data_IF_145018010259
#
_entry.id   IF_145018010259
#
_cell.length_a   1.000
_cell.length_b   1.000
_cell.length_c   1.000
_cell.angle_alpha   90.00
_cell.angle_beta   90.00
_cell.angle_gamma   90.00
#
_symmetry.space_group_name_H-M   'P 1'
#
loop_
_entity.id
_entity.type
_entity.pdbx_description
1 polymer ?
#
# COMPACT_ATOMS: atom_id res chain seq x y z
N UNK A 1 29.94 45.74 -22.30
CA UNK A 1 30.15 44.53 -21.70
C UNK A 1 29.16 43.43 -20.98
N UNK A 2 29.00 42.41 -21.15
CA UNK A 2 28.30 41.60 -20.56
C UNK A 2 28.66 39.99 -20.36
N UNK A 3 29.03 39.43 -19.02
CA UNK A 3 29.27 38.62 -19.04
C UNK A 3 28.36 37.17 -18.72
N UNK A 4 28.67 36.11 -19.78
CA UNK A 4 27.74 35.31 -20.33
C UNK A 4 28.13 33.89 -19.79
N UNK A 5 27.39 33.45 -18.96
CA UNK A 5 27.77 31.84 -18.37
C UNK A 5 26.94 30.97 -19.09
N UNK A 6 27.92 29.64 -19.55
CA UNK A 6 27.52 28.62 -20.66
C UNK A 6 27.79 27.41 -19.06
N UNK A 7 26.77 26.97 -18.54
CA UNK A 7 27.30 25.83 -17.40
C UNK A 7 28.23 26.56 -16.75
N UNK A 8 29.63 25.66 -16.95
CA UNK A 8 30.94 26.16 -16.22
C UNK A 8 31.75 27.00 -17.09
N UNK A 9 31.29 27.49 -18.12
CA UNK A 9 32.28 28.73 -18.64
C UNK A 9 31.43 29.99 -18.43
N UNK A 10 32.61 30.70 -18.62
CA UNK A 10 31.91 32.20 -18.72
C UNK A 10 32.75 32.99 -19.52
N UNK A 11 31.64 33.82 -20.49
CA UNK A 11 32.91 34.73 -21.46
C UNK A 11 31.78 36.07 -21.64
N UNK A 12 32.71 37.33 -22.19
CA UNK A 12 32.39 38.53 -21.66
C UNK A 12 32.26 38.71 -23.43
N UNK A 13 30.86 39.24 -23.93
CA UNK A 13 30.59 39.85 -24.87
C UNK A 13 29.08 41.34 -24.47
N UNK A 14 29.76 41.58 -26.19
CA UNK A 14 29.00 43.21 -26.19
C UNK A 14 27.54 43.16 -26.23
N UNK A 15 27.15 43.79 -25.86
CA UNK A 15 25.82 44.09 -25.50
C UNK A 15 25.28 44.07 -26.62
N UNK A 16 25.70 44.82 -28.24
CA UNK A 16 25.16 44.67 -29.52
C UNK A 16 24.69 43.29 -29.84
N UNK A 17 25.43 42.09 -29.41
CA UNK A 17 25.33 40.93 -29.80
C UNK A 17 24.47 40.07 -29.08
N UNK A 18 23.30 40.84 -28.00
CA UNK A 18 22.69 39.99 -27.57
C UNK A 18 20.86 40.33 -27.89
N UNK A 19 20.51 39.50 -28.20
CA UNK A 19 19.12 39.80 -28.61
C UNK A 19 17.86 39.45 -27.67
N UNK A 20 17.36 40.71 -27.49
CA UNK A 20 16.17 40.28 -25.79
C UNK A 20 15.13 39.18 -26.99
N UNK A 21 15.13 37.97 -26.29
CA UNK A 21 13.73 37.03 -26.39
C UNK A 21 12.53 37.21 -25.07
N UNK A 22 11.48 36.85 -25.61
CA UNK A 22 10.55 36.37 -24.64
C UNK A 22 10.87 35.49 -23.79
N UNK A 23 10.56 35.46 -22.24
CA UNK A 23 11.21 34.13 -21.93
C UNK A 23 10.07 33.16 -22.43
N UNK A 24 10.89 31.48 -22.53
CA UNK A 24 10.10 30.59 -22.99
C UNK A 24 8.77 30.33 -21.47
N UNK A 25 7.53 30.26 -22.08
CA UNK A 25 6.89 29.88 -21.04
C UNK A 25 7.27 28.66 -20.67
N UNK A 26 7.81 29.16 -18.96
CA UNK A 26 8.28 27.38 -18.45
C UNK A 26 7.16 27.01 -18.42
N UNK A 27 6.53 25.71 -19.04
CA UNK A 27 5.59 24.70 -18.84
C UNK A 27 6.25 23.88 -17.50
N UNK A 28 5.96 24.35 -16.24
CA UNK A 28 5.40 23.56 -14.95
C UNK A 28 5.62 22.63 -15.44
N UNK A 29 6.54 21.28 -15.98
CA UNK A 29 6.48 19.99 -15.72
C UNK A 29 5.96 19.79 -14.52
N UNK A 30 4.50 19.42 -14.76
CA UNK A 30 4.33 19.19 -13.03
C UNK A 30 5.18 17.64 -12.93
N UNK A 31 6.58 17.84 -12.15
CA UNK A 31 6.49 16.59 -11.42
C UNK A 31 5.31 16.11 -10.75
N UNK A 32 4.90 15.15 -11.13
CA UNK A 32 4.24 14.30 -10.70
C UNK A 32 4.63 14.19 -9.19
N UNK A 33 4.43 14.74 -8.36
CA UNK A 33 4.21 14.24 -6.37
C UNK A 33 4.31 13.05 -6.89
N UNK A 34 5.45 12.39 -6.08
CA UNK A 34 5.48 10.86 -6.15
C UNK A 34 3.88 10.49 -5.33
N UNK A 35 3.42 10.12 -6.25
CA UNK A 35 1.98 9.63 -5.64
C UNK A 35 2.17 9.23 -4.03
N UNK A 36 1.69 10.52 -3.11
CA UNK A 36 1.74 9.70 -1.88
C UNK A 36 0.93 8.85 -1.66
N UNK A 37 1.20 7.47 -1.16
CA UNK A 37 -0.31 6.79 -0.69
C UNK A 37 -1.27 7.35 -0.57
N UNK A 38 -2.04 7.17 -1.32
CA UNK A 38 -3.51 8.03 -0.19
C UNK A 38 -3.92 7.00 0.78
N UNK A 39 -3.47 7.20 1.90
CA UNK A 39 -4.14 6.46 3.11
C UNK A 39 -5.61 6.98 2.88
N UNK A 40 -6.16 7.96 2.11
CA UNK A 40 -7.54 8.39 2.69
C UNK A 40 -8.48 7.42 1.90
N UNK A 41 -7.93 7.23 0.55
CA UNK A 41 -8.37 6.15 -0.47
C UNK A 41 -8.23 5.02 -0.23
N UNK A 42 -7.42 4.45 0.96
CA UNK A 42 -7.14 3.12 0.93
C UNK A 42 -7.02 2.73 2.23
N UNK A 43 -8.22 3.91 2.99
CA UNK A 43 -8.79 3.15 4.26
C UNK A 43 -10.16 3.66 3.73
N UNK A 44 -10.56 4.10 2.99
CA UNK A 44 -12.34 3.73 2.41
C UNK A 44 -12.61 2.84 1.82
N UNK A 45 -11.46 1.85 0.86
CA UNK A 45 -11.25 0.72 0.15
C UNK A 45 -11.07 -0.30 1.51
N UNK A 46 -10.56 -0.14 2.47
CA UNK A 46 -10.66 -1.16 3.13
C UNK A 46 -11.54 -1.65 3.87
N UNK A 47 -11.75 -3.81 3.21
CA UNK A 47 -12.66 -4.09 4.25
C UNK A 47 -12.46 -4.62 5.83
N UNK A 48 -12.55 -4.86 6.80
CA UNK A 48 -12.37 -5.62 8.40
C UNK A 48 -12.19 -6.46 7.67
N UNK A 49 -13.22 -7.25 7.08
CA UNK A 49 -13.50 -8.47 6.64
C UNK A 49 -12.82 -9.45 5.20
N UNK A 50 -11.72 -10.66 5.26
CA UNK A 50 -11.32 -10.85 4.19
C UNK A 50 -11.80 -12.28 3.93
N UNK A 51 -12.51 -12.23 2.96
CA UNK A 51 -13.32 -13.55 2.31
C UNK A 51 -12.14 -14.48 1.23
N UNK A 52 -11.97 -15.46 1.67
CA UNK A 52 -10.64 -16.60 0.72
C UNK A 52 -11.81 -17.69 0.78
N UNK A 53 -12.99 -18.17 0.85
CA UNK A 53 -13.65 -19.27 0.34
C UNK A 53 -13.40 -19.64 -0.72
N UNK A 54 -13.25 -20.49 -1.38
CA UNK A 54 -13.39 -21.02 -2.67
C UNK A 54 -11.92 -20.76 -3.23
N UNK A 55 -11.29 -20.21 -2.51
CA UNK A 55 -9.53 -20.04 -3.35
C UNK A 55 -9.06 -21.34 -3.35
N UNK A 56 -7.70 -21.59 -4.07
CA UNK A 56 -6.62 -22.22 -3.69
C UNK A 56 -5.72 -21.71 -3.00
N UNK A 57 -4.90 -22.64 -2.03
CA UNK A 57 -4.28 -22.54 -1.17
C UNK A 57 -3.29 -21.30 -1.30
N UNK A 58 -2.15 -21.65 -2.55
CA UNK A 58 -1.40 -20.84 -3.21
C UNK A 58 -2.48 -19.66 -3.16
N UNK A 59 -2.78 -19.50 -3.73
CA UNK A 59 -3.82 -17.73 -3.92
C UNK A 59 -3.85 -17.40 -2.38
N UNK A 60 -4.83 -18.00 -1.66
CA UNK A 60 -4.67 -17.48 -0.29
C UNK A 60 -3.49 -16.60 0.47
N UNK A 61 -1.93 -17.32 0.24
CA UNK A 61 -1.14 -17.16 0.68
C UNK A 61 -1.11 -15.42 0.06
N UNK A 62 -0.79 -15.52 -1.08
CA UNK A 62 -0.51 -13.69 -1.79
C UNK A 62 -1.85 -12.81 -1.09
N UNK A 63 -3.16 -13.39 -1.37
CA UNK A 63 -4.07 -12.85 -0.90
C UNK A 63 -4.06 -12.13 0.42
N UNK A 64 -3.93 -13.04 1.49
CA UNK A 64 -3.22 -12.80 2.71
C UNK A 64 -2.30 -11.99 3.09
N UNK A 65 -1.23 -12.01 2.59
CA UNK A 65 -0.10 -11.18 2.91
C UNK A 65 -0.34 -9.85 2.19
N UNK A 66 -1.00 -9.38 1.40
CA UNK A 66 -1.55 -8.26 0.88
C UNK A 66 -2.31 -7.32 1.94
N UNK A 67 -3.62 -8.47 2.62
CA UNK A 67 -4.39 -7.73 3.27
C UNK A 67 -4.06 -7.39 4.64
N UNK A 68 -2.96 -8.48 5.16
CA UNK A 68 -1.96 -8.07 6.07
C UNK A 68 -1.17 -7.06 6.30
N UNK A 69 -0.28 -6.34 5.04
CA UNK A 69 0.10 -5.08 4.97
C UNK A 69 -1.14 -3.84 4.91
N UNK A 70 -1.25 -4.58 4.53
CA UNK A 70 -3.09 -3.35 4.11
C UNK A 70 -3.83 -2.52 5.65
N UNK A 71 -4.01 -3.85 6.41
CA UNK A 71 -4.38 -3.84 8.11
C UNK A 71 -3.45 -3.36 8.74
N UNK A 72 -2.05 -3.49 8.75
CA UNK A 72 -1.23 -2.62 9.63
C UNK A 72 -0.75 -1.18 9.35
N UNK A 73 -0.63 -1.30 7.80
CA UNK A 73 -0.33 0.32 7.34
C UNK A 73 -1.36 0.74 7.69
N UNK A 74 -2.88 0.26 7.72
CA UNK A 74 -4.06 1.43 8.43
C UNK A 74 -4.02 1.29 9.59
N UNK A 75 -3.47 0.86 10.36
CA UNK A 75 -3.27 0.77 11.97
C UNK A 75 -5.06 -0.14 12.61
N UNK A 76 -5.38 -0.59 12.12
CA UNK A 76 -6.82 -1.91 12.29
C UNK A 76 -6.86 -2.45 14.07
N UNK A 77 -7.41 -1.96 14.46
CA UNK A 77 -7.07 -2.88 15.53
C UNK A 77 -7.70 -4.55 15.70
N UNK A 78 -8.64 -5.05 14.90
CA UNK A 78 -9.20 -6.24 14.69
C UNK A 78 -9.55 -6.26 13.05
N UNK A 79 -9.39 -7.72 12.80
CA UNK A 79 -9.71 -7.88 11.48
C UNK A 79 -10.36 -9.79 11.53
N UNK A 80 -11.24 -9.67 10.49
CA UNK A 80 -11.85 -10.71 10.13
C UNK A 80 -11.50 -11.69 9.21
N UNK A 81 -11.09 -12.94 8.94
CA UNK A 81 -10.67 -13.57 7.82
C UNK A 81 -11.62 -15.07 7.71
N UNK A 82 -12.56 -15.02 6.73
CA UNK A 82 -13.54 -15.97 6.56
C UNK A 82 -12.72 -16.81 5.79
N UNK A 83 -12.40 -18.16 5.79
CA UNK A 83 -11.95 -18.96 5.30
C UNK A 83 -13.40 -20.17 4.83
N UNK A 84 -14.19 -20.20 6.00
CA UNK A 84 -15.01 -21.27 5.78
C UNK A 84 -14.28 -22.95 6.58
N UNK A 85 -15.67 -23.47 6.66
CA UNK A 85 -15.65 -24.65 7.44
C UNK A 85 -14.53 -25.39 6.72
N UNK A 86 -15.25 -26.28 5.52
CA UNK A 86 -14.93 -27.49 4.93
C UNK A 86 -14.22 -28.28 5.74
N UNK A 87 -12.79 -29.56 4.70
CA UNK A 87 -11.67 -30.00 6.10
C UNK A 87 -10.81 -29.40 6.90
N UNK A 88 -11.27 -27.79 7.15
CA UNK A 88 -10.03 -26.89 7.89
C UNK A 88 -9.08 -26.68 7.07
N UNK A 89 -8.67 -26.93 5.65
CA UNK A 89 -7.35 -26.65 4.84
C UNK A 89 -6.92 -24.97 4.74
N UNK A 90 -8.10 -24.51 4.69
CA UNK A 90 -8.13 -22.98 4.46
C UNK A 90 -7.82 -22.49 6.18
N UNK A 91 -8.51 -22.85 6.67
CA UNK A 91 -8.44 -22.71 8.44
C UNK A 91 -7.19 -22.61 8.61
N UNK A 92 -6.08 -24.05 8.72
CA UNK A 92 -5.10 -24.22 9.11
C UNK A 92 -3.83 -23.20 8.77
N UNK A 93 -4.17 -23.42 7.17
CA UNK A 93 -3.49 -22.71 6.37
C UNK A 93 -3.42 -21.29 6.61
N UNK A 94 -4.15 -21.03 6.87
CA UNK A 94 -4.23 -19.16 7.38
C UNK A 94 -3.49 -19.13 9.08
N UNK A 95 -4.08 -19.82 9.91
CA UNK A 95 -3.33 -20.09 11.09
C UNK A 95 -1.40 -20.02 10.79
N UNK A 96 -1.22 -21.11 9.90
CA UNK A 96 -0.03 -20.97 9.79
C UNK A 96 0.74 -20.13 9.17
N UNK A 97 -0.10 -19.08 8.49
CA UNK A 97 0.80 -17.81 7.83
C UNK A 97 0.40 -16.61 9.10
N UNK A 98 -0.42 -16.72 9.87
CA UNK A 98 -0.37 -15.39 10.64
C UNK A 98 0.44 -15.48 12.19
N UNK A 99 1.30 -16.85 12.17
CA UNK A 99 1.92 -17.18 13.15
C UNK A 99 3.32 -16.15 12.80
N UNK A 100 3.57 -15.91 11.76
CA UNK A 100 4.70 -15.23 10.85
C UNK A 100 4.99 -13.94 11.00
N UNK A 101 3.51 -12.97 11.72
CA UNK A 101 3.30 -11.86 12.06
C UNK A 101 3.61 -11.53 13.20
N UNK A 102 4.70 -10.67 13.88
CA UNK A 102 4.87 -10.61 15.04
C UNK A 102 4.04 -9.26 15.56
N UNK A 103 3.24 -8.54 14.77
CA UNK A 103 2.59 -7.65 15.32
C UNK A 103 0.62 -7.80 15.60
N UNK A 104 0.83 -9.51 15.49
CA UNK A 104 -0.15 -9.89 16.02
C UNK A 104 -0.45 -10.16 17.65
N UNK A 105 -1.39 -9.84 18.49
CA UNK A 105 -1.33 -10.10 19.53
C UNK A 105 -2.35 -11.23 19.72
N UNK A 106 -3.21 -11.62 19.44
CA UNK A 106 -4.10 -13.25 19.18
C UNK A 106 -4.78 -13.56 17.82
N UNK A 107 -4.87 -14.71 17.66
CA UNK A 107 -5.71 -15.30 16.74
C UNK A 107 -6.70 -16.69 16.71
N UNK A 108 -8.04 -16.21 17.25
CA UNK A 108 -8.80 -17.59 17.72
C UNK A 108 -10.54 -17.83 16.47
N UNK A 109 -10.77 -18.53 16.64
CA UNK A 109 -12.29 -18.97 15.85
C UNK A 109 -13.11 -17.54 16.77
N UNK A 110 -14.06 -17.79 15.34
CA UNK A 110 -15.52 -16.54 15.88
C UNK A 110 -15.94 -17.48 16.94
N UNK A 111 -17.11 -16.31 17.22
CA UNK A 111 -18.10 -17.01 18.22
C UNK A 111 -18.88 -18.48 16.64
N UNK A 112 -19.66 -19.30 17.92
CA UNK A 112 -20.35 -19.90 16.93
C UNK A 112 -21.43 -19.31 16.39
N UNK A 113 -22.35 -18.48 17.11
CA UNK A 113 -23.25 -17.77 15.92
C UNK A 113 -22.68 -16.83 15.09
N UNK A 114 -21.62 -16.36 14.86
CA UNK A 114 -21.20 -15.71 14.09
C UNK A 114 -20.18 -16.38 13.66
N UNK A 115 -19.94 -17.46 12.34
CA UNK A 115 -19.45 -18.35 11.99
C UNK A 115 -18.58 -19.36 12.37
N UNK A 116 -18.42 -19.52 13.80
CA UNK A 116 -17.31 -20.16 14.58
C UNK A 116 -15.86 -20.35 13.94
N UNK A 117 -15.64 -22.06 13.64
CA UNK A 117 -14.14 -22.16 13.19
C UNK A 117 -14.36 -21.88 11.51
N UNK A 118 -15.51 -21.36 11.17
CA UNK A 118 -15.35 -21.08 9.56
C UNK A 118 -14.81 -19.50 9.37
N UNK A 119 -14.43 -18.97 10.68
CA UNK A 119 -13.73 -17.08 10.42
C UNK A 119 -13.05 -17.37 11.69
N UNK A 120 -11.50 -16.91 11.55
CA UNK A 120 -10.46 -16.37 12.39
C UNK A 120 -10.75 -14.78 12.50
N UNK A 121 -10.65 -14.70 13.72
CA UNK A 121 -10.12 -13.15 14.27
C UNK A 121 -9.29 -13.06 15.07
N UNK A 122 -8.55 -12.20 14.41
CA UNK A 122 -6.99 -11.72 14.42
C UNK A 122 -7.20 -10.31 15.07
N UNK A 123 -6.22 -10.13 16.18
CA UNK A 123 -6.35 -9.02 16.78
C UNK A 123 -4.78 -8.03 17.13
N UNK A 124 -4.37 -7.41 17.02
CA UNK A 124 -3.16 -6.18 16.44
C UNK A 124 -2.77 -5.64 17.72
N UNK A 125 -1.20 -5.89 17.95
CA UNK A 125 -0.41 -5.36 19.28
C UNK A 125 -0.76 -3.97 19.41
#
# INVERSE_FOLDING_TARGET
DVVVALGGISCTIKVNRLQKVHAPKQEKQKISALQGIDFNDRMAQFSITLDVRGKRGEEVFVILDRYMNDALLLGSNEIKILHGKGDGILRNLVREQLKRYNQIKTFEDEHADRGGAGVTIVTFK
#
